data_IF_544892973861
#
_entry.id   IF_544892973861
#
_cell.length_a   1.000
_cell.length_b   1.000
_cell.length_c   1.000
_cell.angle_alpha   90.00
_cell.angle_beta   90.00
_cell.angle_gamma   90.00
#
_symmetry.space_group_name_H-M   'P 1'
#
loop_
_entity.id
_entity.type
_entity.pdbx_description
1 polymer ?
#
# COMPACT_ATOMS: atom_id res chain seq x y z
N UNK A 1 13.91 27.10 11.31
CA UNK A 1 12.07 26.64 12.00
C UNK A 1 11.98 25.18 11.69
N UNK A 2 11.33 24.61 12.99
CA UNK A 2 10.80 23.35 12.98
C UNK A 2 9.74 23.12 12.25
N UNK A 3 9.68 22.24 11.03
CA UNK A 3 8.15 22.03 10.64
C UNK A 3 8.05 20.79 11.50
N UNK A 4 6.46 20.22 11.77
CA UNK A 4 5.98 19.65 12.71
C UNK A 4 6.02 17.87 12.18
N UNK A 5 6.11 17.61 13.08
CA UNK A 5 6.96 16.60 12.96
C UNK A 5 5.22 15.45 12.63
N UNK A 6 4.90 14.96 11.49
CA UNK A 6 3.37 14.74 11.11
C UNK A 6 2.54 15.60 10.71
N UNK A 7 2.55 16.12 9.45
CA UNK A 7 1.59 17.38 8.93
C UNK A 7 0.09 16.43 9.15
N UNK A 8 -1.01 16.82 9.62
CA UNK A 8 -1.90 16.50 9.71
C UNK A 8 -2.91 15.96 8.60
N UNK A 9 -3.19 14.89 8.55
CA UNK A 9 -4.25 14.47 7.65
C UNK A 9 -4.87 15.26 6.46
N UNK A 10 -4.90 16.68 7.16
CA UNK A 10 -5.80 17.65 6.14
C UNK A 10 -5.10 17.99 5.08
N UNK A 11 -4.17 17.69 4.81
CA UNK A 11 -3.44 17.88 3.43
C UNK A 11 -4.20 17.15 2.38
N UNK A 12 -4.80 16.58 2.18
CA UNK A 12 -5.80 15.33 1.13
C UNK A 12 -6.91 15.85 0.71
N UNK A 13 -7.59 17.04 1.59
CA UNK A 13 -8.96 17.65 0.62
C UNK A 13 -8.44 19.02 -0.33
N UNK A 14 -7.62 18.91 -1.03
CA UNK A 14 -6.70 19.46 -2.28
C UNK A 14 -8.11 19.71 -3.77
N UNK A 15 -8.59 20.07 -4.44
CA UNK A 15 -9.28 20.39 -5.76
C UNK A 15 -9.02 19.39 -6.64
N UNK A 16 -9.97 18.44 -6.43
CA UNK A 16 -9.67 17.19 -7.28
C UNK A 16 -9.21 17.33 -8.64
N UNK A 17 -7.97 16.31 -8.58
CA UNK A 17 -6.93 16.61 -9.77
C UNK A 17 -7.98 15.72 -10.81
N UNK A 18 -7.37 16.36 -12.35
CA UNK A 18 -8.08 15.78 -13.31
C UNK A 18 -8.08 14.08 -13.53
N UNK A 19 -8.61 13.35 -14.40
CA UNK A 19 -8.72 12.17 -14.50
C UNK A 19 -7.46 11.10 -14.85
N UNK A 20 -6.85 10.36 -14.14
CA UNK A 20 -5.45 9.89 -14.23
C UNK A 20 -5.42 8.96 -15.84
N UNK A 21 -4.74 9.48 -17.06
CA UNK A 21 -4.84 9.17 -18.35
C UNK A 21 -4.40 10.23 -19.12
N UNK A 22 -5.39 11.38 -19.16
CA UNK A 22 -5.06 12.13 -20.48
C UNK A 22 -3.50 12.38 -20.79
N UNK A 23 -3.63 12.48 -22.71
CA UNK A 23 -2.41 11.51 -23.50
C UNK A 23 -1.71 13.16 -23.41
N UNK A 24 -2.02 13.99 -23.00
CA UNK A 24 -0.89 15.48 -23.05
C UNK A 24 0.16 15.80 -21.76
N UNK A 25 0.54 15.21 -21.29
CA UNK A 25 1.86 14.74 -19.77
C UNK A 25 2.71 14.32 -20.01
N UNK A 26 3.92 14.92 -20.51
CA UNK A 26 5.04 14.59 -20.31
C UNK A 26 5.76 13.60 -19.40
N UNK A 27 6.78 11.99 -20.28
CA UNK A 27 6.11 11.40 -19.52
C UNK A 27 7.81 11.71 -18.20
N UNK A 28 6.83 11.56 -17.26
CA UNK A 28 8.25 11.82 -15.63
C UNK A 28 9.02 12.94 -15.36
N UNK A 29 9.17 13.32 -14.29
CA UNK A 29 9.74 14.39 -14.21
C UNK A 29 11.49 14.28 -14.38
N UNK A 30 12.28 15.45 -14.39
CA UNK A 30 13.90 15.51 -14.34
C UNK A 30 14.13 14.09 -13.65
N UNK A 31 14.83 13.24 -14.77
CA UNK A 31 15.40 11.82 -14.23
C UNK A 31 16.57 12.50 -12.88
N UNK A 32 16.38 11.73 -11.69
CA UNK A 32 17.17 11.37 -10.55
C UNK A 32 18.24 11.07 -11.28
N UNK A 33 19.76 11.41 -11.20
CA UNK A 33 20.78 11.55 -11.87
C UNK A 33 21.52 9.98 -11.71
N UNK A 34 21.16 8.92 -12.05
CA UNK A 34 21.30 7.33 -11.33
C UNK A 34 22.79 7.12 -11.44
N UNK A 35 23.57 6.74 -10.38
CA UNK A 35 25.32 6.20 -10.47
C UNK A 35 24.99 4.53 -11.20
N UNK A 36 23.77 4.46 -11.53
CA UNK A 36 24.02 2.66 -11.54
C UNK A 36 23.25 2.26 -12.93
N UNK A 37 23.57 3.10 -13.70
CA UNK A 37 23.18 2.31 -15.39
C UNK A 37 21.15 2.94 -15.79
N UNK A 38 21.03 2.69 -16.91
CA UNK A 38 19.83 2.29 -17.24
C UNK A 38 18.83 1.34 -16.68
N UNK A 39 17.79 1.45 -16.09
CA UNK A 39 16.53 0.52 -15.39
C UNK A 39 16.73 -0.48 -17.31
N UNK A 40 17.09 -1.94 -16.68
CA UNK A 40 16.71 -3.08 -17.54
C UNK A 40 15.47 -3.38 -17.24
N UNK A 41 14.68 -3.86 -17.84
CA UNK A 41 13.16 -4.88 -17.62
C UNK A 41 12.23 -3.62 -17.60
N UNK A 42 10.92 -4.40 -17.48
CA UNK A 42 9.65 -3.26 -17.38
C UNK A 42 9.78 -2.73 -16.26
N UNK A 43 8.95 -1.75 -16.11
CA UNK A 43 8.97 -0.73 -14.54
C UNK A 43 8.48 -1.72 -13.17
N UNK A 44 9.11 -1.41 -12.26
CA UNK A 44 8.57 -1.72 -11.21
C UNK A 44 7.12 -1.62 -11.04
N UNK A 45 6.18 -2.48 -10.72
CA UNK A 45 5.48 -2.22 -10.85
C UNK A 45 4.23 -2.70 -12.14
N UNK A 46 4.79 -2.86 -13.16
CA UNK A 46 4.14 -3.61 -14.75
C UNK A 46 3.75 -4.88 -14.06
N UNK A 47 2.35 -5.23 -14.46
CA UNK A 47 1.38 -5.95 -13.84
C UNK A 47 2.34 -7.45 -14.07
N UNK A 48 1.93 -8.44 -13.49
CA UNK A 48 2.24 -9.91 -13.41
C UNK A 48 1.44 -10.05 -14.87
N UNK A 49 0.63 -9.69 -15.57
CA UNK A 49 -0.67 -9.83 -16.76
C UNK A 49 -0.85 -8.62 -17.15
N UNK A 50 -1.54 -9.00 -18.73
CA UNK A 50 -2.28 -7.30 -19.01
C UNK A 50 -2.98 -6.62 -18.02
N UNK A 51 -3.14 -5.74 -18.24
CA UNK A 51 -4.33 -4.98 -18.14
C UNK A 51 -5.40 -5.61 -18.15
N UNK A 52 -5.74 -5.91 -16.71
CA UNK A 52 -7.58 -6.42 -16.81
C UNK A 52 -8.12 -5.08 -17.33
N UNK A 53 -8.71 -5.03 -18.57
CA UNK A 53 -9.91 -4.45 -18.74
C UNK A 53 -10.46 -3.64 -17.74
N UNK A 54 -11.00 -2.48 -17.69
CA UNK A 54 -12.14 -1.86 -17.64
C UNK A 54 -13.66 -2.63 -17.47
N UNK A 55 -13.84 -4.16 -16.50
CA UNK A 55 -14.68 -5.09 -17.01
C UNK A 55 -13.95 -6.35 -16.44
N UNK A 56 -12.37 -6.75 -16.36
CA UNK A 56 -12.47 -8.19 -16.34
C UNK A 56 -12.33 -8.78 -14.75
N UNK A 57 -13.21 -9.60 -14.74
CA UNK A 57 -13.07 -10.78 -13.75
C UNK A 57 -11.92 -11.39 -13.14
N UNK A 58 -11.87 -11.03 -12.16
CA UNK A 58 -10.56 -12.03 -11.52
C UNK A 58 -11.12 -13.40 -11.63
N UNK A 59 -12.67 -13.89 -11.72
CA UNK A 59 -12.29 -14.77 -11.65
C UNK A 59 -12.69 -15.94 -12.54
N UNK A 60 -12.16 -17.19 -12.38
CA UNK A 60 -11.81 -17.94 -13.76
C UNK A 60 -10.03 -17.96 -14.21
N UNK A 61 -9.22 -17.07 -13.80
CA UNK A 61 -8.13 -17.29 -13.51
C UNK A 61 -7.16 -18.01 -13.06
N UNK A 62 -6.08 -18.71 -13.37
CA UNK A 62 -5.17 -19.66 -12.60
C UNK A 62 -4.88 -19.46 -10.82
N UNK A 63 -5.46 -20.08 -9.95
CA UNK A 63 -5.22 -20.39 -8.61
C UNK A 63 -4.11 -20.54 -7.92
N UNK A 64 -2.67 -20.51 -7.56
CA UNK A 64 -1.74 -20.74 -7.67
C UNK A 64 -1.52 -21.49 -5.91
N UNK A 65 -2.23 -20.74 -5.00
CA UNK A 65 -2.02 -21.00 -3.71
C UNK A 65 -3.30 -20.91 -2.65
N UNK A 66 -4.55 -22.00 -3.74
CA UNK A 66 -5.53 -21.51 -3.34
C UNK A 66 -6.17 -22.53 -2.21
N UNK A 67 -6.42 -22.67 -0.59
CA UNK A 67 -6.30 -23.04 0.65
C UNK A 67 -7.42 -23.39 0.83
N UNK A 68 -8.36 -22.81 -0.18
CA UNK A 68 -9.73 -23.47 -0.26
C UNK A 68 -10.43 -24.86 -0.94
N UNK A 69 -9.60 -24.90 -1.92
CA UNK A 69 -9.54 -26.16 -3.07
C UNK A 69 -10.41 -27.20 -2.45
N UNK A 70 -10.41 -27.63 -1.29
CA UNK A 70 -11.30 -28.88 -0.76
C UNK A 70 -12.70 -28.28 0.42
N UNK A 71 -12.76 -26.89 0.16
CA UNK A 71 -13.77 -26.24 1.33
C UNK A 71 -15.05 -25.91 0.08
N UNK A 72 -16.35 -26.62 0.63
CA UNK A 72 -17.76 -26.47 -0.06
C UNK A 72 -17.87 -24.61 -0.59
N UNK A 73 -18.08 -25.07 -1.84
CA UNK A 73 -18.75 -23.53 -2.65
C UNK A 73 -19.63 -22.72 -1.66
N UNK A 74 -20.69 -23.75 -0.74
CA UNK A 74 -21.47 -23.27 -0.10
C UNK A 74 -21.25 -22.27 0.91
N UNK A 75 -20.29 -22.92 1.95
CA UNK A 75 -19.32 -22.59 3.22
C UNK A 75 -18.44 -21.24 2.61
N UNK A 76 -18.12 -21.22 1.90
CA UNK A 76 -17.01 -19.52 1.21
C UNK A 76 -18.30 -18.86 0.92
N UNK A 77 -19.57 -19.18 0.02
CA UNK A 77 -20.53 -17.91 0.04
C UNK A 77 -21.04 -17.68 0.96
N UNK A 78 -21.14 -18.59 1.91
CA UNK A 78 -21.92 -18.35 3.29
C UNK A 78 -21.17 -17.09 3.81
N UNK A 79 -19.27 -17.25 4.24
CA UNK A 79 -18.57 -16.43 4.61
C UNK A 79 -18.59 -14.94 4.02
N UNK A 80 -18.92 -15.10 2.38
CA UNK A 80 -18.41 -14.26 1.76
C UNK A 80 -19.81 -12.93 2.08
N UNK A 81 -20.56 -13.40 2.19
CA UNK A 81 -22.23 -12.92 2.53
C UNK A 81 -21.76 -12.18 4.40
N UNK A 82 -21.39 -12.98 5.02
CA UNK A 82 -20.81 -12.46 5.99
C UNK A 82 -19.83 -10.97 6.06
N UNK A 83 -19.16 -11.65 5.43
CA UNK A 83 -17.94 -10.18 5.54
C UNK A 83 -18.38 -9.06 4.47
N UNK A 84 -19.42 -9.19 3.45
CA UNK A 84 -20.08 -8.13 2.48
C UNK A 84 -20.82 -7.04 3.29
N UNK A 85 -21.70 -7.91 4.66
CA UNK A 85 -22.32 -7.17 5.73
C UNK A 85 -21.75 -6.22 6.84
N UNK A 86 -20.36 -6.78 6.70
CA UNK A 86 -19.28 -5.64 7.93
C UNK A 86 -19.00 -3.97 7.40
N UNK A 87 -18.63 -3.22 7.65
CA UNK A 87 -18.48 -2.41 7.62
C UNK A 87 -16.53 -2.13 6.93
N UNK A 88 -16.05 -1.67 5.54
CA UNK A 88 -14.74 -1.51 5.62
C UNK A 88 -14.17 -1.05 6.37
N UNK A 89 -12.57 -1.24 6.53
CA UNK A 89 -11.75 -1.22 7.41
C UNK A 89 -10.89 0.34 6.64
N UNK A 90 -11.00 0.64 5.79
CA UNK A 90 -10.44 1.67 4.93
C UNK A 90 -11.58 2.37 3.83
N UNK A 91 -11.74 3.66 3.63
CA UNK A 91 -12.58 4.49 2.59
C UNK A 91 -11.64 4.51 1.47
N UNK A 92 -12.34 5.19 0.57
CA UNK A 92 -11.78 5.25 -0.94
C UNK A 92 -11.17 6.48 -0.90
N UNK A 93 -11.33 7.55 -0.33
CA UNK A 93 -10.45 8.74 0.17
C UNK A 93 -8.97 8.43 1.27
N UNK A 94 -8.85 7.38 2.07
CA UNK A 94 -7.84 6.81 2.06
C UNK A 94 -7.01 6.55 1.55
N UNK A 95 -7.45 5.19 0.49
CA UNK A 95 -6.44 5.00 -0.42
C UNK A 95 -6.21 6.08 -1.63
N UNK A 96 -7.31 7.19 -2.03
CA UNK A 96 -6.55 8.14 -2.94
C UNK A 96 -5.43 8.92 -2.16
N UNK A 97 -5.68 9.20 -0.95
CA UNK A 97 -4.20 10.22 -0.22
C UNK A 97 -3.46 8.90 -0.52
N UNK A 98 -3.66 7.64 -0.46
CA UNK A 98 -2.16 6.88 0.05
C UNK A 98 -1.75 6.76 -1.54
N UNK A 99 -2.37 6.48 -2.36
CA UNK A 99 -1.65 6.76 -3.87
C UNK A 99 -0.99 8.16 -4.35
N UNK A 100 -1.35 9.32 -3.55
CA UNK A 100 -0.70 10.56 -4.05
C UNK A 100 0.41 10.62 -3.27
N UNK A 101 0.41 10.06 -1.85
CA UNK A 101 2.19 9.92 -1.13
C UNK A 101 2.68 9.05 -1.83
N UNK A 102 2.34 7.94 -2.33
CA UNK A 102 3.00 6.92 -3.29
C UNK A 102 4.04 7.57 -4.59
N UNK A 103 3.23 8.39 -5.54
CA UNK A 103 3.21 9.40 -6.34
C UNK A 103 4.55 10.39 -6.03
N UNK A 104 4.43 10.84 -4.67
CA UNK A 104 5.75 11.63 -4.32
C UNK A 104 6.53 10.88 -3.93
N UNK A 105 6.83 9.73 -3.48
CA UNK A 105 7.73 8.68 -2.89
C UNK A 105 8.66 8.11 -4.37
N UNK A 106 8.07 8.29 -5.78
CA UNK A 106 8.26 7.71 -6.64
C UNK A 106 8.88 8.57 -7.23
N UNK A 107 8.25 10.07 -6.95
CA UNK A 107 9.36 11.19 -7.99
C UNK A 107 10.91 11.63 -7.03
N UNK A 108 10.64 11.28 -5.76
CA UNK A 108 12.09 10.80 -4.68
C UNK A 108 11.87 11.97 -3.93
N UNK A 109 10.39 12.69 -3.84
CA UNK A 109 10.03 13.41 -3.18
C UNK A 109 9.88 13.29 -1.31
N UNK A 110 9.68 11.87 -1.46
CA UNK A 110 9.47 10.97 -0.10
C UNK A 110 10.18 10.17 0.23
N UNK A 111 9.71 9.72 1.20
CA UNK A 111 10.16 8.03 1.40
C UNK A 111 9.11 7.01 1.94
N UNK A 112 9.65 5.83 1.70
CA UNK A 112 8.09 5.11 2.08
C UNK A 112 8.84 4.29 3.13
N UNK A 113 8.87 3.89 4.22
CA UNK A 113 8.86 2.76 5.21
C UNK A 113 7.46 1.93 5.53
N UNK A 114 7.98 0.67 4.88
CA UNK A 114 6.88 -0.44 5.36
C UNK A 114 7.31 -1.08 6.29
N UNK A 115 6.66 -1.44 7.59
CA UNK A 115 7.24 -2.16 8.67
C UNK A 115 6.19 -3.19 9.00
N UNK A 116 6.59 -4.17 9.95
CA UNK A 116 5.49 -5.24 10.77
C UNK A 116 5.84 -6.39 10.35
N UNK A 117 5.09 -7.75 11.35
CA UNK A 117 5.37 -9.14 11.67
C UNK A 117 4.90 -9.88 10.20
N UNK A 118 6.00 -10.66 9.84
CA UNK A 118 5.70 -11.61 8.71
C UNK A 118 4.42 -12.22 8.38
N UNK A 119 3.53 -12.52 9.43
CA UNK A 119 2.55 -13.02 9.50
C UNK A 119 1.64 -12.88 10.76
N UNK A 120 0.48 -12.18 10.80
CA UNK A 120 -0.34 -11.71 11.77
C UNK A 120 -0.88 -13.06 12.59
N UNK A 121 -0.88 -12.96 13.88
CA UNK A 121 -1.39 -14.27 14.34
C UNK A 121 -3.03 -13.84 15.46
N UNK A 122 -4.22 -14.68 15.31
CA UNK A 122 -4.82 -13.80 16.12
C UNK A 122 -4.26 -14.17 17.85
N UNK A 123 -3.94 -14.94 18.26
CA UNK A 123 -3.10 -15.00 19.60
C UNK A 123 -2.49 -13.84 20.15
N UNK A 124 -1.60 -13.43 19.06
CA UNK A 124 -0.86 -12.02 19.41
C UNK A 124 -1.69 -10.72 18.75
N UNK A 125 -2.55 -11.04 18.27
CA UNK A 125 -3.01 -9.52 17.91
C UNK A 125 -4.23 -8.82 19.12
N UNK A 126 -2.99 -8.36 20.36
CA UNK A 126 -3.21 -7.63 21.89
C UNK A 126 -2.52 -6.02 21.33
N UNK A 127 -2.72 -5.06 22.45
CA UNK A 127 -2.39 -4.15 22.06
C UNK A 127 -1.05 -3.77 22.42
N UNK A 128 -0.20 -4.29 23.44
CA UNK A 128 0.65 -4.23 23.82
C UNK A 128 1.60 -4.97 22.76
N UNK A 129 1.16 -5.75 21.75
CA UNK A 129 2.05 -5.85 20.57
C UNK A 129 1.70 -4.85 19.15
N UNK A 130 1.04 -4.31 19.47
CA UNK A 130 0.16 -3.48 18.11
C UNK A 130 1.39 -2.21 18.83
N UNK A 131 1.32 -1.72 19.78
CA UNK A 131 1.87 -0.57 20.64
C UNK A 131 3.44 -0.57 20.51
N UNK A 132 4.06 -2.14 20.74
CA UNK A 132 5.47 -2.17 20.18
C UNK A 132 5.32 -1.95 19.21
N UNK A 133 4.95 -2.91 18.29
CA UNK A 133 5.72 -2.53 16.77
C UNK A 133 5.06 -1.35 15.97
N UNK A 134 4.08 -0.77 16.31
CA UNK A 134 3.65 0.88 15.52
C UNK A 134 4.74 1.99 16.06
N UNK A 135 5.11 2.08 17.39
CA UNK A 135 6.27 2.61 18.45
C UNK A 135 7.84 2.27 17.94
N UNK A 136 7.93 1.35 17.17
CA UNK A 136 9.61 0.63 16.02
C UNK A 136 8.99 1.63 15.33
N UNK A 137 8.21 1.15 14.20
CA UNK A 137 7.97 2.11 12.89
C UNK A 137 8.28 3.77 12.93
N UNK A 138 7.11 4.11 13.90
CA UNK A 138 7.61 5.54 14.52
C UNK A 138 8.69 5.94 14.33
N UNK A 139 9.61 5.54 15.44
CA UNK A 139 11.19 6.01 15.88
C UNK A 139 11.92 4.97 14.73
N UNK A 140 11.62 4.68 13.87
CA UNK A 140 12.58 4.45 12.86
C UNK A 140 12.27 5.04 11.52
N UNK A 141 11.09 5.65 11.34
CA UNK A 141 10.49 6.78 10.60
C UNK A 141 11.51 8.25 10.87
N UNK A 142 11.46 8.51 12.25
CA UNK A 142 11.89 9.41 12.28
C UNK A 142 12.95 9.87 12.72
N UNK A 143 13.89 8.35 12.76
CA UNK A 143 15.02 8.28 12.32
C UNK A 143 15.71 8.81 11.37
N UNK A 144 15.34 7.73 9.93
CA UNK A 144 15.38 8.03 8.84
C UNK A 144 15.35 9.27 8.04
N UNK A 145 13.87 10.09 8.73
CA UNK A 145 13.35 11.41 8.17
C UNK A 145 14.70 12.33 8.84
N UNK A 146 15.43 12.35 9.55
CA UNK A 146 16.64 13.19 10.39
C UNK A 146 17.57 12.94 9.92
N UNK A 147 17.87 12.09 9.00
CA UNK A 147 19.20 11.23 8.23
C UNK A 147 19.03 11.47 6.55
N UNK A 148 18.03 11.65 6.04
CA UNK A 148 17.72 11.91 4.29
C UNK A 148 17.28 13.45 4.11
N UNK A 149 17.01 13.99 5.47
CA UNK A 149 16.29 15.10 5.16
C UNK A 149 15.01 15.22 3.78
N UNK A 150 14.39 14.51 4.23
CA UNK A 150 12.94 14.02 3.46
C UNK A 150 11.97 13.78 4.37
N UNK A 151 10.32 13.99 3.72
CA UNK A 151 9.17 13.65 4.66
C UNK A 151 9.41 11.72 4.20
N UNK A 152 8.99 11.13 5.81
CA UNK A 152 9.13 9.74 5.31
C UNK A 152 7.71 9.11 5.82
N UNK A 153 6.75 8.51 5.01
CA UNK A 153 5.31 8.18 4.86
C UNK A 153 6.06 6.82 5.89
N UNK A 154 4.67 6.43 6.49
CA UNK A 154 4.68 4.92 7.28
C UNK A 154 3.58 4.05 6.96
N UNK A 155 3.88 2.74 6.28
CA UNK A 155 3.08 2.13 6.18
C UNK A 155 3.01 0.77 7.03
N UNK A 156 2.25 0.42 7.82
CA UNK A 156 2.12 -0.88 8.74
C UNK A 156 1.42 -2.16 8.30
N UNK A 157 2.50 -2.90 8.46
CA UNK A 157 2.16 -4.39 7.86
C UNK A 157 1.07 -5.05 8.83
N UNK A 158 -0.49 -4.88 9.27
CA UNK A 158 -1.48 -5.05 10.37
C UNK A 158 -2.75 -4.64 9.95
N UNK A 159 -3.26 -5.58 10.45
CA UNK A 159 -4.96 -5.71 10.14
C UNK A 159 -5.43 -6.25 9.54
N UNK A 160 -4.47 -7.37 8.79
CA UNK A 160 -4.79 -8.32 7.31
C UNK A 160 -3.89 -9.41 6.98
N UNK A 161 -2.87 -9.13 7.44
CA UNK A 161 -1.84 -9.99 6.87
C UNK A 161 -1.78 -11.65 7.80
N UNK A 162 -2.99 -12.23 7.75
CA UNK A 162 -3.59 -13.64 8.12
C UNK A 162 -2.93 -14.65 7.13
N UNK A 163 -2.64 -14.42 5.58
CA UNK A 163 -3.08 -15.29 4.88
C UNK A 163 -1.09 -15.61 4.50
N UNK A 164 -0.16 -16.24 4.19
CA UNK A 164 1.35 -16.70 3.62
C UNK A 164 1.41 -17.65 2.68
N UNK A 165 1.63 -17.72 1.82
CA UNK A 165 1.88 -18.52 0.90
C UNK A 165 2.57 -19.59 0.78
N UNK A 166 2.72 -20.94 0.52
CA UNK A 166 3.58 -22.28 0.73
C UNK A 166 4.39 -22.76 -0.46
#
# INVERSE_FOLDING_TARGET
MKGPLGAPFEACYGPLGGPLGAPSGTAWGRPFKRPWGPIQGPPLGAPLGGPLALGGSLRGLPVAQDPFIDVSSYRIAEVYRQLEALPPLVSAGEVECLLSLLAEAQQGEAFLLQGGPCAERFCCCREETLRSTTGLLLQLGALIEALIEKPVFLIGRIAGQYAKPR
#
